data_IF_566314487417
#
_entry.id   IF_566314487417
#
_cell.length_a   1.000
_cell.length_b   1.000
_cell.length_c   1.000
_cell.angle_alpha   90.00
_cell.angle_beta   90.00
_cell.angle_gamma   90.00
#
_symmetry.space_group_name_H-M   'P 1'
#
loop_
_entity.id
_entity.type
_entity.pdbx_description
1 polymer ?
#
# COMPACT_ATOMS: atom_id res chain seq x y z
N UNK A 1 23.64 7.56 4.25
CA UNK A 1 22.80 6.92 2.60
C UNK A 1 22.12 5.78 2.76
N UNK A 2 23.22 4.81 3.43
CA UNK A 2 22.34 3.37 2.91
C UNK A 2 21.35 3.09 4.49
N UNK A 3 21.30 3.81 5.53
CA UNK A 3 20.87 3.44 6.73
C UNK A 3 19.71 4.55 7.16
N UNK A 4 18.95 5.31 5.49
CA UNK A 4 18.00 6.07 5.43
C UNK A 4 17.18 4.74 4.30
N UNK A 5 17.69 4.22 3.13
CA UNK A 5 17.23 3.34 2.45
C UNK A 5 16.67 2.38 3.17
N UNK A 6 17.31 1.71 4.12
CA UNK A 6 16.83 0.41 5.08
C UNK A 6 15.84 0.89 5.66
N UNK A 7 15.82 1.96 6.59
CA UNK A 7 14.79 2.75 7.14
C UNK A 7 13.34 2.79 6.26
N UNK A 8 14.03 3.06 5.11
CA UNK A 8 12.40 3.43 4.02
C UNK A 8 11.69 1.92 3.68
N UNK A 9 12.88 1.23 3.49
CA UNK A 9 12.65 0.03 3.21
C UNK A 9 11.84 -1.10 4.21
N UNK A 10 12.23 -0.69 5.67
CA UNK A 10 11.59 -1.18 6.81
C UNK A 10 10.09 -0.27 6.98
N UNK A 11 10.24 0.95 6.80
CA UNK A 11 8.62 1.52 6.71
C UNK A 11 7.58 1.22 5.73
N UNK A 12 8.36 1.03 4.46
CA UNK A 12 7.00 0.42 3.46
C UNK A 12 6.42 -1.20 4.03
N UNK A 13 7.62 -1.95 3.79
CA UNK A 13 6.82 -3.16 4.49
C UNK A 13 6.06 -3.31 5.46
N UNK A 14 6.51 -2.46 6.79
CA UNK A 14 5.26 -2.33 7.60
C UNK A 14 4.21 -1.98 7.53
N UNK A 15 3.86 -0.95 6.38
CA UNK A 15 2.91 -0.33 5.79
C UNK A 15 2.35 -1.59 4.76
N UNK A 16 3.07 -1.98 4.14
CA UNK A 16 1.80 -3.33 3.44
C UNK A 16 1.06 -3.73 4.44
N UNK A 17 2.22 -4.32 5.51
CA UNK A 17 1.68 -5.44 6.60
C UNK A 17 0.48 -4.92 7.32
N UNK A 18 0.10 -3.54 7.62
CA UNK A 18 -0.95 -3.15 8.11
C UNK A 18 -2.00 -2.90 7.48
N UNK A 19 -1.80 -2.49 5.93
CA UNK A 19 -2.47 -2.34 5.20
C UNK A 19 -3.40 -3.43 4.88
N UNK A 20 -2.70 -4.89 5.10
CA UNK A 20 -3.21 -6.07 4.76
C UNK A 20 -4.05 -6.58 6.06
N UNK A 21 -3.45 -6.06 7.33
CA UNK A 21 -4.08 -6.29 8.83
C UNK A 21 -5.68 -5.65 8.56
N UNK A 22 -5.53 -4.48 8.06
CA UNK A 22 -6.76 -3.69 8.47
C UNK A 22 -7.46 -4.10 7.07
N UNK A 23 -7.46 -5.08 6.27
CA UNK A 23 -8.42 -5.20 4.93
C UNK A 23 -9.34 -6.70 5.52
N UNK A 24 -7.96 -7.32 6.51
CA UNK A 24 -8.82 -8.63 6.84
C UNK A 24 -9.67 -8.02 7.74
N UNK A 25 -9.56 -7.02 8.74
CA UNK A 25 -10.48 -6.70 9.65
C UNK A 25 -11.79 -6.07 9.31
N UNK A 26 -11.38 -5.32 8.38
CA UNK A 26 -12.60 -4.35 7.55
C UNK A 26 -13.29 -5.41 6.39
N UNK A 27 -13.00 -6.87 6.12
CA UNK A 27 -13.87 -7.89 5.62
C UNK A 27 -15.16 -7.85 6.33
N UNK A 28 -16.18 -7.46 6.12
CA UNK A 28 -17.37 -7.86 6.88
C UNK A 28 -17.13 -9.24 7.19
N UNK A 29 -17.12 -9.42 8.37
CA UNK A 29 -17.81 -10.60 9.23
C UNK A 29 -19.38 -10.70 9.01
N UNK A 30 -19.51 -11.40 7.94
CA UNK A 30 -21.29 -11.13 7.73
C UNK A 30 -21.99 -11.64 9.41
N UNK A 31 -22.79 -10.65 9.45
CA UNK A 31 -23.42 -10.99 10.58
C UNK A 31 -24.49 -11.59 10.14
N UNK A 32 -24.82 -12.80 10.20
CA UNK A 32 -25.66 -13.86 10.43
C UNK A 32 -26.74 -13.03 10.73
N UNK A 33 -27.64 -12.94 9.65
CA UNK A 33 -29.55 -11.93 9.96
C UNK A 33 -30.14 -12.59 11.16
N UNK A 34 -30.77 -11.97 12.11
CA UNK A 34 -31.51 -12.42 13.42
C UNK A 34 -32.04 -13.94 12.82
N UNK A 35 -31.48 -14.58 13.58
CA UNK A 35 -31.94 -16.16 13.15
C UNK A 35 -33.33 -15.77 13.94
N UNK A 36 -34.02 -16.12 12.69
CA UNK A 36 -35.55 -17.02 13.01
C UNK A 36 -35.43 -17.90 14.28
N UNK A 37 -36.29 -17.50 15.08
CA UNK A 37 -36.41 -18.82 16.00
C UNK A 37 -35.81 -20.26 15.79
N UNK A 38 -34.89 -21.08 15.29
CA UNK A 38 -34.54 -22.15 14.87
C UNK A 38 -35.61 -22.77 15.24
N UNK A 39 -35.48 -23.67 14.29
CA UNK A 39 -37.09 -25.34 14.65
C UNK A 39 -36.66 -26.00 15.66
N UNK A 40 -34.92 -25.99 16.25
CA UNK A 40 -34.96 -25.81 17.32
C UNK A 40 -35.74 -25.25 19.01
N UNK A 41 -35.50 -24.32 19.00
CA UNK A 41 -36.10 -23.07 19.97
C UNK A 41 -37.75 -23.45 19.95
N UNK A 42 -38.56 -23.50 18.50
CA UNK A 42 -39.75 -23.49 18.55
C UNK A 42 -40.27 -25.60 19.32
N UNK A 43 -39.11 -26.37 19.06
CA UNK A 43 -38.97 -27.55 19.02
C UNK A 43 -39.16 -27.90 21.32
N UNK A 44 -38.43 -27.38 21.17
CA UNK A 44 -38.02 -27.05 23.03
C UNK A 44 -38.72 -26.50 23.84
N UNK A 45 -39.72 -25.66 22.89
CA UNK A 45 -40.68 -24.55 23.38
C UNK A 45 -42.15 -25.62 23.45
N UNK A 46 -42.17 -26.36 22.34
CA UNK A 46 -43.16 -27.74 22.20
C UNK A 46 -43.28 -28.79 23.43
N UNK A 47 -41.64 -28.92 24.09
CA UNK A 47 -41.55 -29.99 24.60
C UNK A 47 -41.91 -29.69 26.21
N UNK A 48 -41.70 -28.17 26.66
CA UNK A 48 -42.11 -27.41 27.82
C UNK A 48 -43.38 -27.18 28.10
N UNK A 49 -43.79 -27.32 26.99
CA UNK A 49 -45.77 -27.38 26.92
C UNK A 49 -45.82 -28.63 27.57
N UNK A 50 -45.90 -29.22 26.96
CA UNK A 50 -46.14 -30.88 27.18
C UNK A 50 -45.50 -31.17 27.97
N UNK A 51 -44.19 -31.25 29.04
CA UNK A 51 -44.07 -31.00 30.05
C UNK A 51 -45.02 -30.44 31.51
N UNK A 52 -45.18 -29.20 31.05
CA UNK A 52 -45.85 -28.84 31.88
C UNK A 52 -47.42 -29.07 32.27
N UNK A 53 -47.78 -29.83 30.96
CA UNK A 53 -49.51 -30.37 30.64
C UNK A 53 -49.15 -31.70 31.60
N UNK A 54 -48.16 -32.60 31.36
CA UNK A 54 -47.90 -33.86 31.95
C UNK A 54 -48.02 -33.71 33.58
N UNK A 55 -47.02 -32.91 33.81
CA UNK A 55 -46.63 -31.99 35.20
C UNK A 55 -48.62 -31.82 36.00
N UNK A 56 -49.42 -30.72 35.19
CA UNK A 56 -50.37 -30.81 35.68
C UNK A 56 -51.41 -31.94 35.85
N UNK A 57 -51.24 -32.98 35.29
CA UNK A 57 -52.05 -34.06 34.96
C UNK A 57 -51.31 -34.67 36.13
N UNK A 58 -50.05 -35.31 36.47
CA UNK A 58 -49.14 -35.78 37.87
C UNK A 58 -49.94 -35.25 38.83
N UNK A 59 -50.10 -33.84 38.79
CA UNK A 59 -50.20 -33.21 40.25
C UNK A 59 -51.79 -33.61 40.56
N UNK A 60 -52.73 -33.67 39.73
CA UNK A 60 -54.46 -33.94 39.72
C UNK A 60 -54.52 -34.97 40.01
N UNK A 61 -53.74 -35.81 39.16
CA UNK A 61 -53.77 -37.58 39.74
C UNK A 61 -52.94 -37.78 41.54
N UNK A 62 -52.58 -37.15 41.84
CA UNK A 62 -51.03 -37.25 42.87
C UNK A 62 -52.73 -36.30 43.85
N UNK A 63 -53.21 -35.52 43.63
CA UNK A 63 -54.64 -34.98 44.56
C UNK A 63 -55.81 -35.84 44.84
N UNK A 64 -55.75 -36.64 43.79
CA UNK A 64 -56.67 -37.65 43.66
C UNK A 64 -56.57 -38.51 44.24
N UNK A 65 -55.27 -39.40 44.62
CA UNK A 65 -54.70 -40.45 44.93
C UNK A 65 -54.58 -39.92 46.34
N UNK A 66 -53.96 -38.79 46.92
CA UNK A 66 -54.34 -38.14 47.92
C UNK A 66 -55.79 -38.21 48.86
N UNK A 67 -56.75 -37.80 48.12
CA UNK A 67 -58.03 -37.65 48.30
C UNK A 67 -58.81 -39.21 48.92
N UNK A 68 -58.25 -40.08 47.79
CA UNK A 68 -58.72 -41.68 48.50
C UNK A 68 -58.08 -42.36 49.06
N UNK A 69 -57.13 -42.63 49.35
CA UNK A 69 -56.19 -42.92 50.57
C UNK A 69 -56.64 -42.01 52.00
N UNK A 70 -57.04 -40.74 51.97
CA UNK A 70 -57.55 -40.08 52.90
C UNK A 70 -58.92 -40.67 53.06
N UNK A 71 -59.78 -40.91 52.26
CA UNK A 71 -61.24 -41.72 52.87
C UNK A 71 -60.42 -43.10 53.06
N UNK A 72 -60.06 -43.73 52.26
CA UNK A 72 -59.59 -45.22 52.60
C UNK A 72 -59.21 -45.45 54.26
N UNK A 73 -58.63 -44.76 54.42
CA UNK A 73 -57.66 -44.22 55.97
C UNK A 73 -59.14 -44.18 56.74
N UNK A 74 -59.75 -43.02 56.91
CA UNK A 74 -61.08 -42.85 57.39
C UNK A 74 -62.13 -44.24 57.37
N UNK A 75 -62.32 -44.75 56.34
CA UNK A 75 -63.21 -46.10 56.20
C UNK A 75 -62.57 -47.09 56.91
N UNK A 76 -61.28 -47.48 56.98
CA UNK A 76 -60.55 -48.88 57.85
C UNK A 76 -60.62 -48.23 58.95
N UNK A 77 -60.41 -47.24 59.33
CA UNK A 77 -60.50 -46.62 60.91
C UNK A 77 -62.30 -46.55 61.33
N UNK A 78 -63.27 -46.38 60.47
CA UNK A 78 -64.42 -46.85 61.01
C UNK A 78 -64.78 -48.18 61.11
N UNK A 79 -64.14 -48.96 60.03
CA UNK A 79 -64.30 -50.74 60.07
C UNK A 79 -63.47 -51.27 61.57
N UNK A 80 -62.46 -50.75 61.53
CA UNK A 80 -61.05 -51.28 63.03
C UNK A 80 -62.08 -50.82 64.45
N UNK A 81 -63.20 -49.52 64.05
CA UNK A 81 -64.07 -49.27 65.37
C UNK A 81 -65.28 -50.32 65.52
N UNK A 82 -65.79 -51.27 64.81
CA UNK A 82 -66.70 -52.33 64.81
C UNK A 82 -66.35 -53.43 64.86
N UNK A 83 -64.95 -53.93 64.95
CA UNK A 83 -64.58 -55.38 65.16
C UNK A 83 -64.09 -55.42 66.57
N UNK A 84 -64.21 -56.57 66.85
CA UNK A 84 -63.34 -56.69 68.55
C UNK A 84 -61.86 -57.33 68.06
N UNK A 85 -61.17 -56.83 67.72
CA UNK A 85 -59.70 -56.98 67.51
C UNK A 85 -59.09 -58.03 68.76
N UNK A 86 -58.71 -59.12 67.66
CA UNK A 86 -57.80 -60.06 68.61
C UNK A 86 -56.18 -59.58 68.83
N UNK A 87 -55.15 -59.96 69.70
CA UNK A 87 -54.19 -59.73 69.74
C UNK A 87 -52.92 -59.67 69.12
N UNK A 88 -53.36 -60.36 67.71
CA UNK A 88 -52.30 -60.72 66.83
C UNK A 88 -52.67 -59.16 65.37
N UNK A 89 -54.01 -58.74 65.20
CA UNK A 89 -54.38 -57.73 64.29
C UNK A 89 -54.17 -56.69 65.44
N UNK A 90 -54.00 -56.19 66.63
CA UNK A 90 -53.24 -55.45 67.12
C UNK A 90 -52.15 -54.89 66.73
N UNK A 91 -51.55 -55.81 66.12
CA UNK A 91 -49.73 -55.72 66.03
C UNK A 91 -49.62 -55.29 64.67
N UNK A 92 -50.76 -55.89 63.45
CA UNK A 92 -50.31 -54.87 62.63
C UNK A 92 -51.54 -53.54 62.38
N UNK A 93 -52.03 -53.20 62.94
CA UNK A 93 -52.79 -51.80 63.58
C UNK A 93 -51.25 -51.38 63.72
N UNK A 94 -50.98 -51.34 64.52
CA UNK A 94 -49.56 -50.99 65.51
C UNK A 94 -48.92 -50.81 64.57
N UNK A 95 -48.50 -51.41 63.29
CA UNK A 95 -47.68 -51.23 62.37
C UNK A 95 -47.91 -50.64 61.51
N UNK A 96 -49.42 -50.54 60.97
CA UNK A 96 -49.59 -49.85 59.98
C UNK A 96 -49.81 -48.30 60.79
N UNK A 97 -50.08 -48.29 61.59
CA UNK A 97 -50.28 -46.79 62.80
C UNK A 97 -48.72 -46.45 62.54
N UNK A 98 -47.81 -46.97 62.57
CA UNK A 98 -46.26 -46.28 62.27
C UNK A 98 -45.89 -46.21 60.88
N UNK A 99 -46.42 -47.06 59.87
CA UNK A 99 -46.16 -46.83 58.30
C UNK A 99 -46.97 -45.46 57.86
N UNK A 100 -48.35 -45.40 58.52
CA UNK A 100 -48.89 -43.59 58.59
C UNK A 100 -48.06 -42.75 59.10
N UNK A 101 -47.27 -42.85 60.52
CA UNK A 101 -46.94 -41.60 60.50
C UNK A 101 -45.49 -41.70 59.85
N UNK A 102 -44.75 -42.63 59.40
CA UNK A 102 -43.96 -42.36 58.92
C UNK A 102 -44.21 -41.47 57.19
N UNK A 103 -45.00 -41.78 56.52
CA UNK A 103 -45.58 -41.40 55.32
C UNK A 103 -46.18 -40.02 55.52
N UNK A 104 -46.62 -39.60 56.86
CA UNK A 104 -47.04 -38.22 56.93
C UNK A 104 -45.36 -37.65 57.05
N UNK A 105 -44.65 -37.99 58.39
CA UNK A 105 -43.48 -37.52 58.09
C UNK A 105 -42.71 -37.09 56.73
N UNK A 106 -42.73 -38.05 55.74
CA UNK A 106 -41.87 -37.55 54.39
C UNK A 106 -42.79 -36.76 53.55
N UNK A 107 -44.38 -36.67 53.79
CA UNK A 107 -44.67 -35.70 53.11
C UNK A 107 -44.64 -34.41 53.40
N UNK A 108 -44.72 -34.24 55.05
CA UNK A 108 -44.37 -33.10 55.75
C UNK A 108 -43.07 -32.25 55.49
N UNK A 109 -41.49 -33.63 54.78
CA UNK A 109 -40.27 -32.89 54.58
C UNK A 109 -40.69 -32.72 53.07
N UNK A 110 -41.17 -33.37 52.47
CA UNK A 110 -41.44 -32.77 50.76
C UNK A 110 -42.11 -31.52 50.88
N UNK A 111 -42.90 -31.26 51.66
CA UNK A 111 -43.92 -30.07 51.47
C UNK A 111 -42.47 -28.90 51.91
N UNK A 112 -42.08 -29.34 53.40
CA UNK A 112 -41.13 -28.27 53.26
C UNK A 112 -39.78 -28.06 52.33
N UNK A 113 -39.52 -29.30 51.80
CA UNK A 113 -38.59 -28.85 50.93
C UNK A 113 -39.33 -28.43 49.56
N UNK A 114 -40.23 -28.08 49.19
CA UNK A 114 -41.40 -27.59 48.22
C UNK A 114 -41.25 -26.03 48.76
N UNK A 115 -41.46 -25.89 49.75
CA UNK A 115 -41.70 -24.58 50.37
C UNK A 115 -40.18 -23.68 50.24
N UNK A 116 -39.60 -24.19 50.66
CA UNK A 116 -38.04 -23.41 50.23
C UNK A 116 -37.40 -23.44 48.70
N UNK A 117 -38.06 -24.79 48.19
CA UNK A 117 -37.89 -24.04 46.75
C UNK A 117 -38.22 -23.18 45.89
N UNK A 118 -39.81 -23.02 46.20
CA UNK A 118 -40.79 -21.69 46.36
C UNK A 118 -40.21 -20.48 46.50
N UNK A 119 -39.08 -20.95 47.42
CA UNK A 119 -38.50 -19.23 48.09
C UNK A 119 -37.10 -18.95 47.74
N UNK A 120 -36.51 -19.98 47.47
CA UNK A 120 -35.19 -20.05 46.42
C UNK A 120 -36.02 -19.42 44.76
N UNK A 121 -36.84 -20.36 43.86
CA UNK A 121 -36.92 -19.48 43.13
C UNK A 121 -37.59 -18.31 42.92
N UNK A 122 -38.66 -18.04 43.71
CA UNK A 122 -39.11 -16.45 44.29
C UNK A 122 -37.65 -15.31 44.69
N UNK A 123 -36.45 -15.61 45.64
CA UNK A 123 -35.36 -14.80 45.39
C UNK A 123 -34.51 -15.04 43.93
N UNK A 124 -34.81 -15.95 43.00
CA UNK A 124 -33.99 -16.12 41.94
C UNK A 124 -34.66 -14.70 40.63
N UNK A 125 -36.49 -15.02 40.82
CA UNK A 125 -36.73 -14.31 40.05
C UNK A 125 -36.70 -12.55 40.46
N UNK A 126 -36.55 -12.66 41.60
CA UNK A 126 -36.05 -10.91 42.46
C UNK A 126 -34.92 -10.39 42.44
N UNK A 127 -33.95 -11.53 42.27
CA UNK A 127 -32.51 -11.12 41.92
C UNK A 127 -32.50 -10.93 39.82
N UNK A 128 -33.38 -10.69 39.81
CA UNK A 128 -33.65 -10.40 38.32
C UNK A 128 -32.21 -9.65 37.46
N UNK A 129 -31.33 -10.29 37.61
CA UNK A 129 -30.06 -9.86 36.80
C UNK A 129 -29.54 -10.10 35.00
N UNK A 130 -31.15 -11.34 34.77
CA UNK A 130 -31.27 -11.12 33.40
C UNK A 130 -32.41 -10.04 32.71
N UNK A 131 -33.42 -9.09 33.70
CA UNK A 131 -33.62 -7.98 33.24
C UNK A 131 -32.89 -6.79 33.80
N UNK A 132 -32.48 -6.67 34.43
CA UNK A 132 -31.09 -6.28 34.79
C UNK A 132 -29.71 -5.74 33.27
N UNK A 133 -29.36 -6.86 32.96
CA UNK A 133 -28.58 -7.07 31.98
C UNK A 133 -29.08 -6.60 30.74
N UNK A 134 -30.27 -7.07 30.61
CA UNK A 134 -31.40 -6.49 29.62
C UNK A 134 -31.61 -4.96 29.33
N UNK A 135 -31.81 -4.41 30.32
CA UNK A 135 -31.75 -3.19 30.28
C UNK A 135 -29.93 -2.49 30.05
N UNK A 136 -29.58 -3.39 30.26
CA UNK A 136 -28.22 -2.59 30.29
C UNK A 136 -27.76 -2.93 28.94
N UNK A 137 -27.89 -3.73 27.90
CA UNK A 137 -27.52 -4.02 26.63
C UNK A 137 -28.78 -2.57 26.18
N UNK A 138 -29.33 -2.77 26.78
CA UNK A 138 -31.10 -2.14 25.23
C UNK A 138 -30.67 -0.36 25.80
N UNK A 139 -29.32 0.42 27.22
CA UNK A 139 -29.06 1.66 27.06
C UNK A 139 -27.74 1.24 26.43
N UNK A 140 -26.86 0.61 26.42
CA UNK A 140 -25.90 0.66 25.35
C UNK A 140 -25.95 0.40 23.95
N UNK A 141 -26.98 -0.16 23.84
CA UNK A 141 -27.57 0.21 22.35
C UNK A 141 -27.71 1.39 21.99
N UNK A 142 -28.34 1.80 22.51
CA UNK A 142 -29.35 3.28 22.51
C UNK A 142 -28.31 4.32 22.68
N UNK A 143 -26.76 3.98 23.69
CA UNK A 143 -26.03 5.16 23.18
C UNK A 143 -25.21 4.98 21.85
N UNK A 144 -25.15 3.87 21.63
CA UNK A 144 -24.44 3.41 20.54
C UNK A 144 -25.29 4.10 18.79
N UNK A 145 -26.75 3.91 18.99
CA UNK A 145 -27.54 4.65 18.30
C UNK A 145 -27.42 6.40 17.99
N UNK A 146 -27.67 6.64 18.87
CA UNK A 146 -27.35 8.01 19.64
C UNK A 146 -25.32 8.45 19.10
N UNK A 147 -24.92 7.86 18.54
CA UNK A 147 -23.41 8.27 18.40
C UNK A 147 -24.33 8.58 16.59
N UNK A 148 -24.84 9.14 15.95
CA UNK A 148 -25.25 10.42 14.81
C UNK A 148 -23.64 10.45 14.16
N UNK A 149 -22.81 10.49 15.13
CA UNK A 149 -21.22 11.02 14.72
C UNK A 149 -20.81 9.85 13.44
N UNK A 150 -21.01 8.92 13.51
CA UNK A 150 -20.42 7.57 12.73
C UNK A 150 -20.91 7.56 11.21
N UNK A 151 -22.11 8.08 11.12
CA UNK A 151 -22.80 7.97 10.12
C UNK A 151 -22.37 8.90 9.09
N UNK A 152 -22.13 10.26 9.95
CA UNK A 152 -22.16 11.30 9.34
C UNK A 152 -20.46 11.25 8.93
N UNK A 153 -19.60 10.51 9.58
CA UNK A 153 -18.01 10.29 9.59
C UNK A 153 -17.71 9.66 8.24
N UNK A 154 -18.74 8.60 8.18
CA UNK A 154 -18.51 7.92 7.57
C UNK A 154 -18.90 8.75 5.82
N UNK A 155 -19.89 8.99 6.47
CA UNK A 155 -20.57 10.62 4.68
C UNK A 155 -19.27 11.27 4.31
N UNK A 156 -18.53 11.86 5.40
CA UNK A 156 -17.48 12.55 5.15
C UNK A 156 -16.62 12.35 4.62
N UNK A 157 -16.12 10.85 5.38
CA UNK A 157 -14.94 10.22 4.57
C UNK A 157 -15.32 9.60 2.97
N UNK A 158 -16.89 9.36 2.37
CA UNK A 158 -16.68 8.83 1.26
C UNK A 158 -16.96 10.06 0.69
N UNK A 159 -16.99 11.47 0.90
CA UNK A 159 -16.83 12.63 0.35
C UNK A 159 -15.33 12.87 -0.08
N UNK A 160 -14.98 12.58 1.09
CA UNK A 160 -13.50 13.25 0.87
C UNK A 160 -12.90 12.06 -0.23
N UNK A 161 -13.05 11.19 -0.04
CA UNK A 161 -12.83 9.93 -0.88
C UNK A 161 -12.95 10.08 -2.34
N UNK A 162 -14.14 10.93 -2.65
CA UNK A 162 -14.76 11.39 -4.18
C UNK A 162 -14.07 12.71 -4.42
N UNK A 163 -13.58 13.46 -3.38
CA UNK A 163 -12.80 14.36 -3.51
C UNK A 163 -11.27 14.20 -4.08
N UNK A 164 -11.11 13.10 -3.40
CA UNK A 164 -9.40 12.35 -3.41
C UNK A 164 -9.49 11.32 -4.70
N UNK A 165 -10.85 10.78 -5.37
CA UNK A 165 -10.88 10.23 -6.71
C UNK A 165 -10.68 11.46 -8.15
N UNK A 166 -11.27 12.58 -7.32
CA UNK A 166 -11.63 13.87 -8.21
C UNK A 166 -10.07 14.49 -8.28
N UNK A 167 -9.36 13.37 -8.86
CA UNK A 167 -7.74 14.01 -9.44
C UNK A 167 -7.87 14.16 -10.76
N UNK A 168 -9.10 14.56 -11.16
CA UNK A 168 -9.05 15.27 -12.69
C UNK A 168 -8.30 16.52 -12.72
N UNK A 169 -8.20 17.41 -11.66
CA UNK A 169 -7.03 18.19 -12.35
C UNK A 169 -5.68 17.68 -12.33
N UNK A 170 -5.54 16.40 -11.27
CA UNK A 170 -4.15 15.44 -11.49
C UNK A 170 -3.58 15.08 -12.88
N UNK A 171 -5.33 14.47 -14.01
CA UNK A 171 -5.21 13.91 -15.32
C UNK A 171 -5.07 15.21 -15.88
N UNK A 172 -5.92 15.85 -15.63
CA UNK A 172 -5.66 17.03 -16.54
C UNK A 172 -4.51 17.32 -16.73
N UNK A 173 -3.75 17.68 -15.72
CA UNK A 173 -2.05 18.62 -15.87
C UNK A 173 -1.26 17.35 -16.20
N UNK A 174 -1.92 16.07 -16.11
CA UNK A 174 -0.58 15.07 -16.90
C UNK A 174 -0.77 15.16 -18.09
N UNK A 175 -2.05 15.36 -19.15
CA UNK A 175 -2.55 15.45 -20.33
C UNK A 175 -1.75 16.89 -20.81
N UNK A 176 -1.69 18.11 -19.83
CA UNK A 176 -1.45 19.41 -20.04
C UNK A 176 -0.04 18.90 -20.86
N UNK A 177 0.41 18.23 -19.54
CA UNK A 177 2.27 18.32 -19.52
C UNK A 177 2.92 17.32 -20.82
N UNK A 178 1.95 16.16 -20.50
CA UNK A 178 2.34 14.91 -22.17
C UNK A 178 2.29 15.95 -23.34
N UNK A 179 0.88 17.14 -23.50
CA UNK A 179 0.88 17.53 -24.58
C UNK A 179 2.06 18.56 -25.02
N UNK A 180 1.77 19.33 -24.39
CA UNK A 180 3.65 20.16 -23.70
C UNK A 180 5.13 19.84 -24.22
N UNK A 181 4.74 17.95 -23.68
CA UNK A 181 6.05 17.61 -23.95
C UNK A 181 6.45 16.81 -25.33
N UNK A 182 4.76 16.43 -25.61
CA UNK A 182 5.22 16.10 -27.51
C UNK A 182 5.17 17.25 -28.41
N UNK A 183 4.33 18.98 -27.82
CA UNK A 183 5.15 19.85 -28.72
C UNK A 183 6.32 20.21 -28.67
N UNK A 184 6.78 20.09 -27.64
CA UNK A 184 8.06 20.24 -27.36
C UNK A 184 9.41 19.55 -28.25
N UNK A 185 8.83 17.88 -28.22
CA UNK A 185 9.88 16.52 -28.70
C UNK A 185 9.12 17.29 -30.53
N UNK A 186 7.99 17.46 -30.56
CA UNK A 186 7.44 17.60 -32.39
C UNK A 186 8.48 19.28 -32.58
N UNK A 187 8.70 20.32 -32.04
CA UNK A 187 9.86 21.22 -32.55
C UNK A 187 11.02 20.89 -33.19
N UNK A 188 10.63 20.16 -34.14
CA UNK A 188 11.40 20.06 -35.53
C UNK A 188 12.72 21.33 -35.35
N UNK A 189 12.19 22.46 -34.75
CA UNK A 189 13.54 23.30 -34.20
C UNK A 189 14.35 23.02 -33.19
N UNK A 190 13.96 22.22 -32.19
CA UNK A 190 15.22 21.69 -31.74
C UNK A 190 16.01 20.43 -32.13
N UNK A 191 15.57 19.98 -33.62
CA UNK A 191 16.31 18.86 -33.98
C UNK A 191 17.26 20.05 -34.84
N UNK A 192 16.17 20.51 -35.66
CA UNK A 192 17.01 21.77 -36.62
C UNK A 192 18.21 22.44 -35.94
N UNK A 193 18.18 23.22 -34.69
CA UNK A 193 19.04 24.14 -33.86
C UNK A 193 20.15 22.99 -33.78
N UNK A 194 19.99 21.70 -33.23
CA UNK A 194 20.77 21.14 -32.98
C UNK A 194 21.68 20.49 -33.60
N UNK A 195 21.08 20.21 -34.69
CA UNK A 195 22.22 19.40 -36.50
C UNK A 195 22.96 20.59 -36.66
N UNK A 196 22.54 22.00 -36.65
CA UNK A 196 22.82 23.42 -36.63
C UNK A 196 23.98 23.45 -36.15
N UNK A 197 23.73 23.44 -34.56
CA UNK A 197 24.87 23.59 -33.51
C UNK A 197 26.05 22.29 -33.82
N UNK A 198 25.87 21.11 -34.42
CA UNK A 198 26.76 19.93 -34.72
C UNK A 198 27.73 20.58 -35.80
N UNK A 199 27.36 21.03 -37.06
CA UNK A 199 27.29 21.38 -38.42
C UNK A 199 28.45 23.11 -37.74
N UNK A 200 28.20 23.70 -36.86
CA UNK A 200 29.04 25.13 -36.62
C UNK A 200 30.14 24.49 -36.08
N UNK A 201 29.67 23.40 -35.03
CA UNK A 201 30.93 22.83 -34.35
C UNK A 201 32.03 21.94 -34.84
N UNK A 202 31.15 21.56 -35.95
CA UNK A 202 32.53 20.98 -36.84
C UNK A 202 33.59 21.56 -37.80
N UNK A 203 32.50 22.59 -38.31
CA UNK A 203 33.25 23.63 -38.88
C UNK A 203 34.85 24.70 -37.98
N UNK A 204 33.74 24.81 -37.00
CA UNK A 204 34.90 25.60 -35.62
C UNK A 204 36.25 24.34 -35.90
N UNK A 205 36.06 23.16 -35.30
CA UNK A 205 37.25 22.18 -35.18
C UNK A 205 37.79 22.22 -36.65
N UNK A 206 37.55 22.13 -37.90
CA UNK A 206 38.07 21.84 -38.93
C UNK A 206 38.84 23.60 -39.24
N UNK A 207 38.29 24.50 -39.01
CA UNK A 207 38.79 25.41 -38.81
C UNK A 207 40.30 25.63 -38.08
N UNK A 208 40.17 25.81 -36.89
CA UNK A 208 41.10 25.38 -35.48
C UNK A 208 42.03 24.60 -36.14
N UNK A 209 41.78 23.17 -37.00
CA UNK A 209 42.77 22.70 -37.21
C UNK A 209 43.55 22.82 -38.49
N UNK A 210 43.24 23.90 -39.32
CA UNK A 210 43.57 24.33 -40.44
C UNK A 210 44.52 25.91 -39.78
N UNK A 211 43.82 26.77 -38.86
CA UNK A 211 44.64 27.27 -38.37
C UNK A 211 45.98 27.07 -37.68
N UNK A 212 46.40 25.77 -36.95
CA UNK A 212 47.34 25.25 -36.15
C UNK A 212 48.00 24.91 -37.21
N UNK A 213 48.05 24.30 -38.09
CA UNK A 213 48.64 24.08 -39.55
C UNK A 213 49.64 25.11 -39.88
N UNK A 214 48.92 26.31 -40.50
CA UNK A 214 49.14 27.53 -40.75
C UNK A 214 50.54 28.05 -40.27
N UNK A 215 50.05 27.98 -38.41
CA UNK A 215 51.12 28.69 -37.69
C UNK A 215 51.83 28.07 -37.41
N UNK A 216 52.43 26.25 -38.00
CA UNK A 216 52.96 25.53 -38.04
C UNK A 216 54.23 25.86 -39.00
N UNK A 217 53.22 26.13 -40.30
CA UNK A 217 54.61 26.35 -41.41
C UNK A 217 55.12 27.82 -41.08
N UNK A 218 54.21 28.52 -40.45
CA UNK A 218 54.60 30.20 -40.68
C UNK A 218 55.88 30.33 -39.41
N UNK A 219 55.65 29.42 -38.50
CA UNK A 219 57.08 28.86 -38.02
C UNK A 219 58.52 28.38 -38.36
N UNK A 220 58.13 27.76 -39.85
CA UNK A 220 59.16 26.87 -39.99
C UNK A 220 59.62 27.62 -41.17
N UNK A 221 58.72 28.51 -41.75
CA UNK A 221 59.49 29.76 -42.63
C UNK A 221 60.33 30.46 -41.81
N UNK A 222 59.72 31.46 -40.68
CA UNK A 222 60.75 31.94 -39.89
C UNK A 222 61.93 31.23 -39.21
N UNK A 223 62.06 29.85 -38.79
CA UNK A 223 63.42 29.20 -38.58
C UNK A 223 64.03 29.38 -40.04
N UNK A 224 63.87 28.82 -40.98
CA UNK A 224 64.48 28.74 -42.30
C UNK A 224 65.07 29.67 -42.49
N UNK A 225 64.00 30.97 -42.85
CA UNK A 225 64.65 32.54 -43.33
C UNK A 225 65.84 33.00 -41.68
N UNK A 226 65.63 32.53 -40.94
CA UNK A 226 66.62 33.22 -39.75
C UNK A 226 67.94 32.27 -39.91
N UNK A 227 67.91 30.77 -40.48
CA UNK A 227 69.27 30.37 -40.68
C UNK A 227 69.43 30.37 -42.00
N UNK A 228 69.11 30.93 -43.24
CA UNK A 228 69.11 31.64 -44.15
C UNK A 228 70.16 33.35 -43.90
N UNK A 229 69.78 33.68 -43.56
CA UNK A 229 70.31 35.13 -42.73
C UNK A 229 71.65 35.03 -42.47
N UNK A 230 71.66 34.01 -41.61
CA UNK A 230 72.86 33.38 -41.14
C UNK A 230 73.71 32.97 -41.79
N UNK A 231 73.43 31.97 -42.23
CA UNK A 231 74.26 31.19 -43.71
C UNK A 231 74.99 32.69 -44.53
N UNK A 232 73.84 33.27 -45.08
CA UNK A 232 74.38 34.62 -45.64
C UNK A 232 75.10 35.42 -44.65
N UNK A 233 74.86 35.73 -43.90
CA UNK A 233 76.30 36.73 -42.83
C UNK A 233 77.95 35.75 -42.23
N UNK A 234 77.16 34.16 -42.04
CA UNK A 234 78.76 33.48 -42.25
C UNK A 234 79.75 33.49 -43.54
N UNK A 235 78.88 33.63 -44.61
CA UNK A 235 79.17 33.48 -46.18
C UNK A 235 79.89 35.27 -46.09
N UNK A 236 79.16 36.09 -45.97
CA UNK A 236 79.67 37.31 -45.99
C UNK A 236 81.30 37.48 -45.18
N UNK A 237 81.14 37.49 -44.05
CA UNK A 237 82.12 37.31 -42.88
C UNK A 237 83.38 36.81 -43.99
N UNK A 238 83.26 35.63 -44.12
CA UNK A 238 84.29 34.62 -44.62
C UNK A 238 84.99 35.17 -45.62
N UNK A 239 84.34 35.86 -47.02
CA UNK A 239 84.17 36.90 -48.16
C UNK A 239 85.11 37.93 -47.45
N UNK A 240 84.66 38.54 -46.84
CA UNK A 240 85.01 39.86 -46.20
C UNK A 240 86.95 39.87 -45.41
N UNK A 241 86.81 38.48 -45.45
CA UNK A 241 88.04 37.80 -44.58
C UNK A 241 89.12 37.47 -45.68
N UNK A 242 88.79 37.03 -46.82
CA UNK A 242 89.26 36.90 -48.13
C UNK A 242 89.52 35.12 -48.06
N UNK A 243 88.55 34.60 -47.24
CA UNK A 243 88.28 33.33 -46.92
C UNK A 243 87.44 33.12 -47.42
N UNK A 244 88.28 31.94 -48.85
CA UNK A 244 86.63 31.54 -49.76
C UNK A 244 86.54 30.13 -48.68
N UNK A 245 85.42 29.77 -48.45
CA UNK A 245 84.87 28.59 -48.01
C UNK A 245 84.26 27.82 -48.86
N UNK A 246 84.50 26.29 -49.75
CA UNK A 246 83.13 26.21 -50.67
C UNK A 246 82.24 25.27 -49.68
N UNK A 247 82.76 25.10 -48.34
CA UNK A 247 81.72 24.32 -47.45
C UNK A 247 80.13 25.79 -46.99
N UNK A 248 80.82 26.77 -47.06
CA UNK A 248 79.81 27.97 -46.53
C UNK A 248 78.93 28.07 -47.65
N UNK A 249 79.06 28.08 -49.02
CA UNK A 249 78.50 28.21 -50.05
C UNK A 249 77.45 27.21 -49.95
N UNK A 250 78.05 25.92 -50.09
CA UNK A 250 76.76 24.47 -49.84
C UNK A 250 76.10 24.98 -48.50
N UNK A 251 76.18 25.30 -47.60
CA UNK A 251 75.46 25.50 -46.36
C UNK A 251 74.65 26.66 -46.69
N UNK A 252 74.79 28.09 -47.49
CA UNK A 252 74.12 29.20 -47.55
C UNK A 252 72.89 28.61 -48.93
N UNK A 253 73.29 27.48 -49.96
CA UNK A 253 72.30 27.05 -51.02
C UNK A 253 71.33 26.10 -50.10
N UNK A 254 71.58 25.24 -49.22
CA UNK A 254 71.31 24.22 -48.83
C UNK A 254 69.88 25.40 -47.98
N UNK A 255 70.30 26.10 -47.15
CA UNK A 255 69.38 27.24 -46.19
C UNK A 255 68.60 27.95 -47.25
N UNK A 256 68.89 28.02 -48.55
CA UNK A 256 68.17 28.90 -49.77
C UNK A 256 67.13 28.08 -49.74
N UNK A 257 67.91 26.78 -50.34
CA UNK A 257 66.28 25.77 -50.62
C UNK A 257 65.71 25.19 -49.65
N UNK A 258 65.92 24.97 -47.76
CA UNK A 258 64.67 24.95 -47.36
C UNK A 258 64.38 26.16 -46.82
N UNK A 259 64.73 27.33 -47.22
CA UNK A 259 63.63 28.78 -46.95
C UNK A 259 62.48 28.32 -48.20
N UNK A 260 63.15 28.48 -49.53
CA UNK A 260 62.45 28.20 -50.64
C UNK A 260 61.23 27.10 -50.49
N UNK A 261 61.55 25.83 -50.12
CA UNK A 261 60.66 24.67 -49.78
C UNK A 261 59.66 25.06 -48.33
N UNK A 262 60.23 25.93 -47.25
CA UNK A 262 58.97 26.44 -46.26
C UNK A 262 58.29 27.62 -46.65
N UNK A 263 58.44 28.56 -47.70
CA UNK A 263 57.67 29.57 -48.38
C UNK A 263 56.80 28.42 -49.35
N UNK A 264 56.78 27.69 -50.27
CA UNK A 264 56.00 26.96 -50.69
C UNK A 264 55.09 26.02 -49.86
N UNK A 265 55.47 25.54 -49.21
CA UNK A 265 54.61 25.02 -47.77
C UNK A 265 53.59 25.85 -47.53
N UNK A 266 54.18 27.04 -46.99
CA UNK A 266 53.37 28.17 -46.40
C UNK A 266 52.21 28.64 -47.14
N UNK A 267 52.72 28.94 -48.83
CA UNK A 267 51.81 29.09 -49.91
C UNK A 267 50.58 28.28 -49.74
N UNK A 268 51.09 26.50 -50.06
CA UNK A 268 50.22 25.73 -50.11
C UNK A 268 49.25 25.61 -48.87
N UNK A 269 49.39 25.54 -47.82
CA UNK A 269 48.79 26.01 -46.31
C UNK A 269 48.01 27.06 -46.71
N UNK A 270 47.91 28.37 -47.19
CA UNK A 270 47.06 29.53 -47.28
C UNK A 270 46.36 29.29 -48.33
N UNK A 271 46.81 28.74 -49.29
CA UNK A 271 45.80 28.18 -50.10
C UNK A 271 44.68 27.55 -49.91
N UNK A 272 45.15 26.29 -49.26
CA UNK A 272 44.31 25.42 -48.71
C UNK A 272 43.10 26.24 -47.59
N UNK A 273 43.59 26.64 -47.05
CA UNK A 273 42.65 27.53 -45.48
C UNK A 273 41.80 28.47 -46.60
N UNK A 274 42.53 28.81 -47.69
CA UNK A 274 41.50 30.01 -48.57
C UNK A 274 40.32 29.35 -49.19
N UNK A 275 40.74 28.30 -49.66
CA UNK A 275 39.74 27.21 -50.86
C UNK A 275 38.69 26.59 -49.38
N UNK A 276 39.59 26.10 -47.91
CA UNK A 276 38.20 24.87 -47.17
C UNK A 276 37.57 26.42 -46.88
N UNK A 277 37.34 27.80 -47.23
CA UNK A 277 36.23 28.95 -46.51
C UNK A 277 35.54 29.27 -47.78
N UNK A 278 36.20 29.22 -49.13
CA UNK A 278 35.23 29.62 -50.27
C UNK A 278 34.93 28.34 -50.50
N UNK A 279 34.75 27.31 -50.51
CA UNK A 279 33.96 25.88 -51.40
C UNK A 279 32.80 26.03 -50.99
N UNK A 280 32.75 26.14 -49.74
CA UNK A 280 30.68 25.76 -49.35
C UNK A 280 30.12 26.91 -49.56
N UNK A 281 30.82 28.26 -49.71
CA UNK A 281 30.27 30.06 -49.74
C UNK A 281 30.08 29.34 -51.81
N UNK A 282 30.76 28.56 -52.43
CA UNK A 282 30.42 28.59 -53.76
C UNK A 282 29.36 27.31 -54.47
N UNK A 283 29.71 26.64 -53.21
CA UNK A 283 28.27 25.53 -53.28
C UNK A 283 27.16 26.13 -52.82
N UNK A 284 27.09 26.78 -51.88
CA UNK A 284 25.66 27.84 -51.50
C UNK A 284 25.06 28.48 -52.21
N UNK A 285 26.20 29.14 -52.93
CA UNK A 285 25.64 30.54 -54.00
C UNK A 285 24.91 29.71 -55.48
N UNK A 286 25.91 28.14 -55.63
CA UNK A 286 25.47 27.24 -56.57
C UNK A 286 24.14 26.82 -56.74
N UNK A 287 23.93 26.65 -55.31
CA UNK A 287 22.15 26.04 -55.26
C UNK A 287 21.29 27.17 -54.85
N UNK A 288 21.68 28.15 -54.68
CA UNK A 288 20.71 29.50 -54.58
C UNK A 288 20.31 29.87 -56.09
N UNK A 289 21.09 29.38 -57.17
CA UNK A 289 21.27 30.11 -58.66
C UNK A 289 20.24 28.88 -59.41
N UNK A 290 20.33 27.67 -58.81
CA UNK A 290 19.60 26.47 -59.56
C UNK A 290 17.99 26.48 -59.19
N UNK A 291 17.52 26.96 -58.07
CA UNK A 291 16.58 26.80 -57.70
C UNK A 291 15.35 28.14 -58.20
N UNK A 292 15.95 28.79 -59.01
CA UNK A 292 15.34 29.87 -59.87
C UNK A 292 14.91 30.15 -61.99
N UNK A 293 15.46 28.31 -62.07
CA UNK A 293 14.94 27.93 -62.93
C UNK A 293 14.17 26.65 -63.22
#
# INVERSE_FOLDING_TARGET
MSQIEELHSRISAAMERIGAGVEALAMPQEAAPPSEPTGADSDLAAALEDERLANAQLQERLKSIKAKHAAEIEALKAESAEAPVTAAEDGELEQLKADLAEATAKLMAAEAARAELAEAKATLEAEDQSTLLRAEIDALKAELDAVEDVDALKAEIEELRAQASDSAIEDELRTEIAALKAELGQSERVSELSAELEMLRAERVSHGAAMSQLDGDLQRLRKANDQLRKALADLRAANEAGVGEPHLINAAMLAELEALRAQRATDAAEVQAVLSKLGPLLTSANLTEGEDE
#
